data_IF_935088656222
#
_entry.id   IF_935088656222
#
_cell.length_a   1.000
_cell.length_b   1.000
_cell.length_c   1.000
_cell.angle_alpha   90.00
_cell.angle_beta   90.00
_cell.angle_gamma   90.00
#
_symmetry.space_group_name_H-M   'P 1'
#
loop_
_entity.id
_entity.type
_entity.pdbx_description
1 polymer ?
#
# COMPACT_ATOMS: atom_id res chain seq x y z
N UNK A 1 -36.30 53.79 52.87
CA UNK A 1 -35.76 54.00 51.67
C UNK A 1 -34.44 53.12 51.17
N UNK A 2 -34.34 52.35 51.00
CA UNK A 2 -32.90 51.35 50.93
C UNK A 2 -32.31 51.74 49.81
N UNK A 3 -30.73 52.01 50.20
CA UNK A 3 -29.77 52.61 49.68
C UNK A 3 -29.07 51.77 48.11
N UNK A 4 -28.58 51.82 47.02
CA UNK A 4 -28.14 50.78 45.98
C UNK A 4 -26.57 50.56 46.49
N UNK A 5 -26.36 48.94 46.04
CA UNK A 5 -24.80 48.49 46.46
C UNK A 5 -24.25 49.27 45.24
N UNK A 6 -22.49 49.68 45.68
CA UNK A 6 -21.92 49.69 44.48
C UNK A 6 -21.61 48.98 44.15
N UNK A 7 -21.57 48.09 43.19
CA UNK A 7 -20.49 47.19 42.36
C UNK A 7 -18.96 47.53 42.13
N UNK A 8 -18.30 47.18 42.83
CA UNK A 8 -16.91 47.42 42.47
C UNK A 8 -16.12 47.13 40.87
N UNK A 9 -16.10 47.44 39.88
CA UNK A 9 -16.02 47.23 38.70
C UNK A 9 -14.80 47.02 38.25
N UNK A 10 -13.41 47.31 39.31
CA UNK A 10 -12.11 46.96 38.71
C UNK A 10 -11.57 45.02 39.09
N UNK A 11 -12.68 44.76 39.87
CA UNK A 11 -12.47 43.06 39.95
C UNK A 11 -12.92 42.60 38.69
N UNK A 12 -14.27 42.91 38.37
CA UNK A 12 -14.44 42.50 36.99
C UNK A 12 -13.86 42.35 35.64
N UNK A 13 -12.99 43.43 35.84
CA UNK A 13 -11.70 43.74 34.45
C UNK A 13 -11.26 43.22 34.57
N UNK A 14 -10.52 42.72 35.85
CA UNK A 14 -9.27 41.69 36.28
C UNK A 14 -9.84 39.88 35.93
N UNK A 15 -10.86 39.71 36.50
CA UNK A 15 -11.71 38.84 36.92
C UNK A 15 -11.30 38.31 34.49
N UNK A 16 -12.34 39.19 34.00
CA UNK A 16 -12.52 39.34 32.60
C UNK A 16 -10.91 39.41 31.62
N UNK A 17 -10.03 39.81 31.90
CA UNK A 17 -8.67 39.50 31.48
C UNK A 17 -8.20 38.87 31.75
N UNK A 18 -8.28 38.04 33.06
CA UNK A 18 -7.66 36.65 33.37
C UNK A 18 -8.22 34.88 32.82
N UNK A 19 -9.40 35.77 32.50
CA UNK A 19 -10.50 34.48 31.90
C UNK A 19 -10.29 34.92 30.60
N UNK A 20 -10.19 35.94 29.63
CA UNK A 20 -9.53 35.85 28.39
C UNK A 20 -8.31 35.01 27.94
N UNK A 21 -7.13 35.86 28.97
CA UNK A 21 -5.75 34.77 28.51
C UNK A 21 -5.83 33.49 29.13
N UNK A 22 -7.25 33.23 29.92
CA UNK A 22 -7.28 31.76 29.88
C UNK A 22 -7.81 30.95 29.40
N UNK A 23 -8.52 31.53 28.21
CA UNK A 23 -8.78 30.97 27.23
C UNK A 23 -8.52 31.29 25.82
N UNK A 24 -7.49 32.51 25.62
CA UNK A 24 -6.52 32.33 24.88
C UNK A 24 -5.49 30.99 24.63
N UNK A 25 -4.74 31.15 26.21
CA UNK A 25 -3.68 29.96 26.02
C UNK A 25 -4.46 28.43 26.33
N UNK A 26 -5.73 28.46 26.65
CA UNK A 26 -6.54 26.99 25.79
C UNK A 26 -6.91 27.03 24.81
N UNK A 27 -7.26 28.03 23.80
CA UNK A 27 -7.30 27.48 22.78
C UNK A 27 -5.68 27.47 21.63
N UNK A 28 -5.11 28.54 21.93
CA UNK A 28 -3.99 28.14 21.62
C UNK A 28 -3.21 26.58 21.99
N UNK A 29 -3.26 26.19 22.87
CA UNK A 29 -2.78 24.43 23.54
C UNK A 29 -3.51 23.55 22.99
N UNK A 30 -4.82 23.97 22.41
CA UNK A 30 -5.52 23.17 21.68
C UNK A 30 -4.81 23.27 20.39
N UNK A 31 -4.71 24.11 19.40
CA UNK A 31 -4.68 24.10 18.44
C UNK A 31 -2.83 23.20 18.30
N UNK A 32 -2.16 23.44 19.11
CA UNK A 32 -0.64 23.17 19.23
C UNK A 32 -0.60 21.63 19.62
N UNK A 33 -1.79 20.97 19.92
CA UNK A 33 -2.26 19.62 20.22
C UNK A 33 -2.90 19.22 19.17
N UNK A 34 -3.65 19.64 18.41
CA UNK A 34 -4.58 19.05 17.05
C UNK A 34 -3.72 19.38 15.98
N UNK A 35 -2.60 20.08 15.69
CA UNK A 35 -1.88 20.05 14.27
C UNK A 35 -0.84 19.31 14.40
N UNK A 36 0.00 18.42 15.60
CA UNK A 36 0.62 17.19 15.45
C UNK A 36 -0.50 15.71 15.35
N UNK A 37 -1.73 15.87 16.15
CA UNK A 37 -2.58 14.53 15.43
C UNK A 37 -3.04 14.79 14.45
N UNK A 38 -3.57 15.63 14.01
CA UNK A 38 -3.54 15.51 12.00
C UNK A 38 -2.40 15.32 11.41
N UNK A 39 -0.77 16.28 11.83
CA UNK A 39 0.01 15.63 10.89
C UNK A 39 0.55 14.27 11.12
N UNK A 40 -0.19 13.84 12.04
CA UNK A 40 0.39 11.84 12.45
C UNK A 40 -0.79 11.10 11.83
N UNK A 41 -2.04 11.37 11.77
CA UNK A 41 -3.01 10.88 11.57
C UNK A 41 -2.89 10.90 9.87
N UNK A 42 -3.12 11.98 9.49
CA UNK A 42 -2.89 12.65 8.04
C UNK A 42 -1.37 12.00 6.82
N UNK A 43 -0.24 11.43 7.51
CA UNK A 43 0.57 10.83 6.54
C UNK A 43 0.96 8.95 6.76
N UNK A 44 -0.89 8.34 6.64
CA UNK A 44 -0.19 7.56 5.72
C UNK A 44 0.47 7.34 4.72
N UNK A 45 1.87 7.34 4.89
CA UNK A 45 2.76 7.00 3.80
C UNK A 45 2.23 5.93 3.23
N UNK A 46 1.32 5.25 2.21
CA UNK A 46 1.65 4.45 1.46
C UNK A 46 2.37 4.57 0.54
N UNK A 47 3.71 4.54 1.40
CA UNK A 47 4.77 3.85 0.52
C UNK A 47 4.62 2.64 0.45
N UNK A 48 4.49 1.75 -0.84
CA UNK A 48 3.98 0.63 -1.37
C UNK A 48 5.40 -0.03 -0.93
N UNK A 49 5.67 -0.46 -0.02
CA UNK A 49 6.56 -1.66 0.51
C UNK A 49 6.94 -2.65 -0.50
N UNK A 50 8.26 -2.46 -1.25
CA UNK A 50 8.89 -3.52 -2.01
C UNK A 50 8.50 -4.94 -1.70
N UNK A 51 7.75 -5.46 -2.02
CA UNK A 51 7.68 -7.14 -1.66
C UNK A 51 9.07 -8.02 -2.01
N UNK A 52 9.30 -8.57 -0.79
CA UNK A 52 9.94 -9.69 0.15
C UNK A 52 10.33 -10.81 -0.80
N UNK A 53 11.13 -10.68 -1.82
CA UNK A 53 10.83 -12.81 -2.16
C UNK A 53 11.86 -12.87 -1.60
N UNK A 54 11.74 -14.43 -1.75
CA UNK A 54 12.67 -15.62 -1.26
C UNK A 54 14.22 -15.08 -1.65
N UNK A 55 15.12 -16.03 -1.35
CA UNK A 55 16.54 -15.90 -2.22
C UNK A 55 16.33 -16.92 -3.60
N UNK A 56 17.07 -15.95 -4.75
CA UNK A 56 16.93 -16.47 -5.59
C UNK A 56 15.49 -16.20 -6.98
N UNK A 57 14.81 -15.36 -5.83
CA UNK A 57 13.30 -14.72 -6.71
C UNK A 57 13.60 -13.42 -7.09
N UNK A 58 12.91 -12.92 -8.34
CA UNK A 58 13.36 -11.72 -8.88
C UNK A 58 11.74 -11.03 -8.49
N UNK A 59 12.00 -9.57 -7.74
CA UNK A 59 10.60 -8.89 -7.23
C UNK A 59 10.47 -8.13 -8.36
N UNK A 60 9.36 -7.68 -9.11
CA UNK A 60 8.58 -6.78 -10.02
C UNK A 60 7.55 -6.20 -9.14
N UNK A 61 7.10 -5.19 -8.72
CA UNK A 61 6.10 -4.38 -8.07
C UNK A 61 5.90 -5.58 -6.79
N UNK A 62 4.59 -6.15 -7.44
CA UNK A 62 3.76 -6.85 -5.89
C UNK A 62 4.23 -8.55 -6.22
N UNK A 63 5.04 -8.70 -6.88
CA UNK A 63 4.93 -10.28 -7.59
C UNK A 63 6.72 -10.48 -7.32
N UNK A 64 6.62 -11.68 -7.27
CA UNK A 64 8.00 -12.62 -7.58
C UNK A 64 7.93 -13.55 -8.32
N UNK A 65 9.43 -13.44 -9.09
CA UNK A 65 9.53 -14.57 -10.09
C UNK A 65 10.44 -15.23 -10.28
N UNK A 66 10.36 -16.93 -10.39
CA UNK A 66 11.34 -17.58 -10.35
C UNK A 66 11.87 -18.12 -12.02
N UNK A 67 13.37 -18.34 -12.36
CA UNK A 67 13.76 -18.33 -13.63
C UNK A 67 13.85 -20.07 -13.49
N UNK A 68 13.80 -20.93 -13.76
CA UNK A 68 14.12 -22.53 -13.53
C UNK A 68 14.67 -22.80 -14.83
N UNK A 69 15.82 -23.45 -14.23
CA UNK A 69 17.17 -23.68 -15.11
C UNK A 69 17.17 -25.10 -15.69
N UNK A 70 15.96 -25.66 -15.34
CA UNK A 70 15.45 -27.11 -16.11
C UNK A 70 14.32 -27.02 -17.33
N UNK A 71 14.81 -27.69 -18.24
CA UNK A 71 13.60 -27.87 -19.51
C UNK A 71 12.87 -28.54 -18.57
N UNK A 72 11.54 -28.50 -18.80
CA UNK A 72 10.61 -29.38 -19.20
C UNK A 72 9.34 -28.58 -19.73
N UNK A 73 7.98 -29.86 -19.62
CA UNK A 73 7.08 -29.63 -20.34
C UNK A 73 6.15 -28.85 -19.86
N UNK A 74 5.05 -27.82 -20.43
CA UNK A 74 4.04 -27.27 -19.76
C UNK A 74 3.52 -28.00 -18.53
N UNK A 75 2.98 -28.78 -18.87
CA UNK A 75 2.45 -29.62 -17.17
C UNK A 75 3.36 -29.66 -16.42
N UNK A 76 4.41 -30.37 -16.29
CA UNK A 76 5.64 -30.76 -15.58
C UNK A 76 6.25 -29.46 -14.78
N UNK A 77 6.10 -28.49 -15.46
CA UNK A 77 6.19 -26.75 -15.42
C UNK A 77 5.46 -26.91 -14.40
N UNK A 78 4.21 -26.52 -14.63
CA UNK A 78 3.10 -26.12 -13.71
C UNK A 78 3.13 -27.01 -12.11
N UNK A 79 3.22 -28.54 -12.35
CA UNK A 79 3.38 -28.80 -10.91
C UNK A 79 4.78 -28.55 -10.60
N UNK A 80 5.78 -28.55 -11.08
CA UNK A 80 6.97 -28.11 -9.85
C UNK A 80 6.76 -26.75 -9.48
N UNK A 81 6.54 -25.68 -9.96
CA UNK A 81 5.68 -23.90 -9.54
C UNK A 81 4.88 -24.46 -8.28
N UNK A 82 3.99 -25.86 -8.53
CA UNK A 82 3.13 -25.80 -7.42
C UNK A 82 3.90 -26.32 -5.96
N UNK A 83 4.90 -27.45 -6.17
CA UNK A 83 5.62 -27.86 -5.27
C UNK A 83 6.35 -26.94 -4.26
N UNK A 84 6.88 -25.77 -5.28
CA UNK A 84 7.40 -24.49 -4.91
C UNK A 84 6.54 -23.51 -4.53
N UNK A 85 5.18 -24.14 -3.68
CA UNK A 85 3.78 -22.93 -3.59
C UNK A 85 4.12 -22.00 -4.35
N UNK A 86 4.27 -21.88 -5.77
CA UNK A 86 3.97 -20.78 -6.98
C UNK A 86 2.96 -21.76 -7.88
N UNK A 87 2.82 -20.40 -8.86
CA UNK A 87 2.13 -20.90 -9.81
C UNK A 87 3.29 -20.76 -11.14
N UNK A 88 2.97 -21.12 -12.03
CA UNK A 88 3.74 -21.01 -13.63
C UNK A 88 3.15 -19.01 -14.13
N UNK A 89 4.29 -18.02 -14.37
CA UNK A 89 3.73 -16.33 -14.27
C UNK A 89 2.68 -16.54 -14.74
N UNK A 90 2.00 -15.44 -14.03
CA UNK A 90 0.95 -14.59 -14.82
C UNK A 90 1.66 -13.57 -14.82
N UNK A 91 1.37 -12.58 -16.38
CA UNK A 91 1.66 -11.76 -16.88
C UNK A 91 0.53 -10.85 -16.83
N UNK A 92 0.74 -9.95 -16.45
CA UNK A 92 -0.64 -8.87 -16.46
C UNK A 92 -0.31 -6.96 -16.49
N UNK A 93 1.08 -6.94 -16.64
CA UNK A 93 1.36 -5.74 -16.97
C UNK A 93 2.74 -6.07 -18.21
N UNK A 94 2.72 -4.77 -18.95
CA UNK A 94 3.90 -4.08 -19.88
C UNK A 94 5.24 -4.65 -19.20
N UNK A 95 5.20 -3.98 -18.05
CA UNK A 95 6.39 -4.03 -17.22
C UNK A 95 6.43 -5.60 -16.47
N UNK A 96 5.56 -5.93 -16.26
CA UNK A 96 6.10 -7.88 -15.82
C UNK A 96 6.54 -8.26 -17.18
N UNK A 97 6.16 -7.97 -18.33
CA UNK A 97 6.27 -8.76 -20.03
C UNK A 97 7.96 -7.95 -19.93
N UNK A 98 8.28 -6.69 -19.79
CA UNK A 98 10.11 -6.54 -20.08
C UNK A 98 11.00 -7.03 -19.20
N UNK A 99 10.11 -6.77 -17.91
CA UNK A 99 11.33 -6.94 -17.02
C UNK A 99 12.12 -8.55 -17.36
N UNK A 100 10.54 -9.84 -17.37
CA UNK A 100 10.48 -11.02 -17.50
C UNK A 100 11.96 -11.06 -19.10
N UNK A 101 11.37 -10.69 -20.66
CA UNK A 101 12.45 -10.64 -21.35
C UNK A 101 13.66 -9.96 -21.16
N UNK A 102 14.24 -9.31 -20.34
CA UNK A 102 15.09 -8.86 -19.60
C UNK A 102 16.10 -9.92 -19.22
N UNK A 103 15.29 -10.62 -18.03
CA UNK A 103 15.83 -11.67 -17.07
C UNK A 103 16.22 -13.26 -17.87
N UNK A 104 15.16 -13.61 -18.67
CA UNK A 104 15.07 -14.71 -19.59
C UNK A 104 16.40 -15.12 -20.59
N UNK A 105 16.73 -13.45 -20.90
CA UNK A 105 17.86 -13.32 -21.85
C UNK A 105 17.43 -13.93 -23.50
N UNK A 106 18.13 -15.38 -23.95
CA UNK A 106 17.49 -16.16 -25.04
C UNK A 106 17.04 -17.51 -24.64
N UNK A 107 17.16 -17.38 -23.51
CA UNK A 107 16.18 -19.11 -23.03
C UNK A 107 14.73 -18.69 -23.08
N UNK A 108 14.13 -20.26 -23.56
CA UNK A 108 12.57 -19.76 -23.86
C UNK A 108 12.42 -20.60 -22.15
N UNK A 109 11.35 -19.86 -21.74
CA UNK A 109 10.56 -20.06 -19.96
C UNK A 109 8.93 -20.42 -20.40
N UNK A 110 8.33 -21.09 -19.79
CA UNK A 110 7.19 -21.58 -19.87
C UNK A 110 6.62 -20.38 -18.71
N UNK A 111 5.33 -19.77 -19.59
CA UNK A 111 4.52 -18.99 -18.67
C UNK A 111 3.03 -19.55 -18.44
N UNK A 112 2.50 -19.13 -17.60
CA UNK A 112 0.90 -19.53 -16.86
C UNK A 112 0.13 -19.90 -18.20
N UNK A 113 0.01 -19.22 -19.52
CA UNK A 113 -0.97 -19.26 -20.21
C UNK A 113 -1.21 -20.49 -21.28
N UNK A 114 -2.41 -21.19 -21.19
CA UNK A 114 -2.28 -22.55 -21.83
C UNK A 114 -4.10 -22.16 -22.48
N UNK A 115 -3.75 -23.26 -23.41
CA UNK A 115 -5.55 -23.65 -23.98
C UNK A 115 -5.81 -24.99 -24.22
N UNK A 116 -6.82 -25.22 -24.84
CA UNK A 116 -7.09 -26.62 -25.22
C UNK A 116 -7.27 -26.22 -26.54
N UNK A 117 -7.33 -27.46 -27.09
CA UNK A 117 -8.20 -27.26 -28.92
C UNK A 117 -9.65 -26.61 -28.32
N UNK A 118 -9.82 -25.46 -29.63
CA UNK A 118 -11.30 -24.61 -29.37
C UNK A 118 -11.36 -23.98 -28.43
N UNK A 119 -10.74 -23.61 -27.47
CA UNK A 119 -10.91 -22.84 -25.80
C UNK A 119 -10.32 -21.58 -26.54
N UNK A 120 -10.52 -20.42 -25.86
CA UNK A 120 -9.62 -19.38 -25.36
C UNK A 120 -8.72 -19.52 -24.17
N UNK A 121 -7.28 -18.53 -24.65
CA UNK A 121 -6.28 -18.73 -24.02
C UNK A 121 -6.93 -18.86 -21.98
N UNK A 122 -6.41 -19.26 -21.38
CA UNK A 122 -6.39 -18.73 -19.96
C UNK A 122 -5.40 -19.29 -18.91
N UNK A 123 -5.16 -18.39 -18.14
CA UNK A 123 -4.20 -18.09 -17.11
C UNK A 123 -4.30 -19.07 -16.04
N UNK A 124 -3.60 -20.04 -15.20
CA UNK A 124 -3.59 -20.95 -14.61
C UNK A 124 -4.58 -20.69 -13.05
N UNK A 125 -4.62 -18.83 -12.92
CA UNK A 125 -6.10 -19.33 -11.95
C UNK A 125 -7.45 -19.02 -12.72
N UNK A 126 -7.41 -19.68 -13.86
CA UNK A 126 -8.63 -19.72 -14.46
C UNK A 126 -9.31 -18.27 -15.46
N UNK A 127 -8.80 -17.03 -15.39
CA UNK A 127 -9.16 -15.74 -16.23
C UNK A 127 -8.62 -16.11 -17.34
N UNK A 128 -9.77 -15.96 -18.15
CA UNK A 128 -9.53 -15.61 -19.73
C UNK A 128 -8.32 -14.96 -19.95
N UNK A 129 -7.63 -14.38 -20.98
CA UNK A 129 -6.45 -13.57 -21.49
C UNK A 129 -7.35 -12.84 -22.03
N UNK A 130 -7.05 -11.68 -21.96
CA UNK A 130 -7.49 -10.24 -22.66
C UNK A 130 -6.81 -9.72 -23.33
N UNK A 131 -6.23 -9.45 -24.68
CA UNK A 131 -4.98 -8.86 -25.62
C UNK A 131 -5.61 -7.18 -24.97
#
# INVERSE_FOLDING_TARGET
>A
MVEPELRDGRSDGLMRQTICKMKICLGICVLIIIVPIFTIIGIRSNCAKPVACSEDWFGVRDKCFYFSNDTRNWTASKMFCSLQKSELAQIDTQKDMEFLKRFAGTDMHWIGLSRKPEDSWKWTNGTTFNN
#
